data_IF_230552890749
#
_entry.id   IF_230552890749
#
_cell.length_a   1.000
_cell.length_b   1.000
_cell.length_c   1.000
_cell.angle_alpha   90.00
_cell.angle_beta   90.00
_cell.angle_gamma   90.00
#
_symmetry.space_group_name_H-M   'P 1'
#
loop_
_entity.id
_entity.type
_entity.pdbx_description
1 polymer ?
2 non-polymer ?
3 water ?
#
# COMPACT_ATOMS: atom_id res chain seq x y z
N UNK A 5 -15.17 14.91 3.28
CA UNK A 5 -14.28 16.00 3.79
C UNK A 5 -13.46 15.53 5.02
N UNK A 6 -12.15 15.37 4.88
CA UNK A 6 -11.33 14.83 5.98
C UNK A 6 -11.56 15.53 7.34
N UNK A 7 -11.72 14.74 8.40
CA UNK A 7 -11.88 15.27 9.76
C UNK A 7 -10.55 15.89 10.22
N UNK A 8 -10.58 16.63 11.34
CA UNK A 8 -9.36 17.20 11.87
C UNK A 8 -8.56 16.17 12.69
N UNK A 9 -9.24 15.12 13.13
CA UNK A 9 -8.60 14.04 13.90
C UNK A 9 -8.70 12.75 13.11
N UNK A 10 -7.84 11.80 13.45
CA UNK A 10 -7.89 10.49 12.79
C UNK A 10 -7.62 9.40 13.82
N UNK A 11 -8.39 8.32 13.72
CA UNK A 11 -8.08 7.10 14.43
C UNK A 11 -7.07 6.29 13.64
N UNK A 12 -5.97 5.93 14.30
CA UNK A 12 -5.03 5.00 13.69
C UNK A 12 -5.00 3.66 14.42
N UNK A 13 -5.40 2.61 13.74
CA UNK A 13 -5.37 1.30 14.37
C UNK A 13 -3.97 0.67 14.26
N UNK A 17 5.69 1.43 16.10
CA UNK A 17 6.46 1.49 14.86
C UNK A 17 5.58 2.00 13.74
N UNK A 18 4.88 1.10 13.07
CA UNK A 18 4.03 1.46 11.92
C UNK A 18 3.01 2.54 12.24
N UNK A 19 2.44 2.50 13.46
CA UNK A 19 1.55 3.55 13.97
C UNK A 19 2.17 4.92 13.94
N UNK A 20 3.35 5.05 14.52
CA UNK A 20 4.06 6.30 14.48
C UNK A 20 4.32 6.76 13.04
N UNK A 21 4.69 5.84 12.18
CA UNK A 21 4.98 6.18 10.79
C UNK A 21 3.72 6.69 10.09
N UNK A 22 2.59 5.99 10.25
CA UNK A 22 1.30 6.42 9.67
C UNK A 22 0.88 7.69 10.29
N UNK A 23 1.21 7.86 11.56
CA UNK A 23 0.94 9.14 12.16
C UNK A 23 1.70 10.32 11.52
N UNK A 24 2.96 10.11 11.16
CA UNK A 24 3.72 11.16 10.45
C UNK A 24 3.07 11.43 9.10
N UNK A 25 2.59 10.40 8.42
CA UNK A 25 1.95 10.65 7.13
C UNK A 25 0.64 11.44 7.33
N UNK A 26 -0.14 11.06 8.35
CA UNK A 26 -1.39 11.78 8.67
C UNK A 26 -1.13 13.24 9.06
N UNK A 27 -0.12 13.49 9.89
CA UNK A 27 0.22 14.87 10.22
C UNK A 27 0.62 15.65 8.99
N UNK A 28 1.47 15.05 8.17
CA UNK A 28 1.89 15.66 6.91
C UNK A 28 0.70 16.10 6.05
N UNK A 29 -0.36 15.29 6.03
CA UNK A 29 -1.57 15.62 5.25
C UNK A 29 -2.29 16.78 5.88
N UNK A 30 -2.04 17.02 7.18
CA UNK A 30 -2.73 18.09 7.88
C UNK A 30 -3.76 17.62 8.91
N UNK A 31 -3.74 16.35 9.28
CA UNK A 31 -4.48 15.92 10.47
C UNK A 31 -3.84 16.54 11.71
N UNK A 32 -4.69 17.03 12.60
CA UNK A 32 -4.20 17.78 13.74
C UNK A 32 -3.97 16.87 14.93
N UNK A 33 -4.67 15.75 14.99
CA UNK A 33 -4.46 14.86 16.12
C UNK A 33 -4.68 13.44 15.63
N UNK A 34 -3.85 12.51 16.10
CA UNK A 34 -4.03 11.10 15.81
C UNK A 34 -4.38 10.36 17.09
N UNK A 35 -5.39 9.50 17.00
CA UNK A 35 -5.80 8.66 18.14
C UNK A 35 -5.51 7.16 17.88
N UNK A 36 -4.57 6.58 18.62
CA UNK A 36 -4.25 5.13 18.50
C UNK A 36 -5.21 4.22 19.23
N UNK A 37 -5.77 3.29 18.46
CA UNK A 37 -6.51 2.17 18.95
C UNK A 37 -5.66 0.91 18.66
N UNK A 38 -5.87 -0.18 19.41
CA UNK A 38 -5.11 -1.43 19.21
C UNK A 38 -5.96 -2.68 19.31
N UNK A 45 -18.04 -1.96 19.64
CA UNK A 45 -18.25 -0.96 20.68
C UNK A 45 -17.65 0.40 20.32
N UNK A 46 -16.57 0.39 19.55
CA UNK A 46 -15.99 1.65 19.06
C UNK A 46 -16.95 2.45 18.18
N UNK A 47 -18.00 1.77 17.74
CA UNK A 47 -19.10 2.41 17.03
C UNK A 47 -19.80 3.49 17.84
N UNK A 48 -19.66 3.48 19.18
CA UNK A 48 -20.17 4.59 20.02
C UNK A 48 -19.28 5.84 20.06
N UNK A 49 -18.08 5.74 19.51
CA UNK A 49 -17.12 6.86 19.49
C UNK A 49 -17.49 7.89 18.44
N UNK A 50 -16.99 9.14 18.58
CA UNK A 50 -17.24 10.10 17.50
C UNK A 50 -16.57 9.63 16.18
N UNK A 51 -17.29 9.76 15.06
CA UNK A 51 -16.79 9.30 13.76
C UNK A 51 -15.64 10.13 13.14
N UNK A 52 -14.48 10.20 13.77
CA UNK A 52 -13.31 10.70 13.02
C UNK A 52 -12.93 9.74 11.87
N UNK A 53 -12.18 10.26 10.90
CA UNK A 53 -11.54 9.39 9.89
C UNK A 53 -10.75 8.26 10.55
N UNK A 54 -10.68 7.14 9.85
CA UNK A 54 -10.03 5.98 10.40
C UNK A 54 -8.91 5.49 9.43
N UNK A 55 -7.82 4.97 10.00
CA UNK A 55 -6.79 4.31 9.21
C UNK A 55 -6.24 3.09 9.91
N UNK A 56 -5.96 2.06 9.12
CA UNK A 56 -5.41 0.82 9.64
C UNK A 56 -3.93 0.65 9.28
N UNK A 57 -3.11 0.82 10.30
CA UNK A 57 -1.65 0.86 10.20
C UNK A 57 -1.06 -0.52 10.51
N UNK A 58 -1.58 -1.55 9.86
CA UNK A 58 -1.12 -2.90 10.04
C UNK A 58 -0.46 -3.35 8.73
N UNK A 59 0.81 -3.78 8.81
CA UNK A 59 1.60 -4.17 7.62
C UNK A 59 1.16 -5.49 7.01
N UNK A 60 0.60 -6.35 7.86
CA UNK A 60 0.15 -7.69 7.46
C UNK A 60 -1.15 -7.71 6.67
N UNK A 61 -1.11 -8.35 5.51
CA UNK A 61 -2.19 -8.29 4.53
C UNK A 61 -3.55 -8.85 5.00
N UNK A 62 -3.55 -9.94 5.78
CA UNK A 62 -4.82 -10.58 6.23
C UNK A 62 -5.52 -9.88 7.41
N UNK A 63 -4.72 -9.34 8.32
CA UNK A 63 -5.21 -8.61 9.50
C UNK A 63 -5.76 -7.28 8.99
N UNK A 64 -4.99 -6.59 8.13
CA UNK A 64 -5.43 -5.34 7.50
C UNK A 64 -6.80 -5.53 6.89
N UNK A 65 -6.96 -6.60 6.12
CA UNK A 65 -8.23 -6.91 5.49
C UNK A 65 -9.38 -7.13 6.51
N UNK A 66 -9.16 -7.97 7.53
CA UNK A 66 -10.29 -8.36 8.44
C UNK A 66 -10.72 -7.17 9.31
N UNK A 67 -9.74 -6.43 9.79
CA UNK A 67 -9.98 -5.20 10.50
C UNK A 67 -10.63 -4.12 9.63
N UNK A 68 -10.16 -4.00 8.38
CA UNK A 68 -10.79 -3.13 7.40
C UNK A 68 -12.29 -3.42 7.30
N UNK A 69 -12.62 -4.68 7.02
CA UNK A 69 -14.02 -5.13 6.90
C UNK A 69 -14.86 -4.84 8.16
N UNK A 70 -14.27 -5.05 9.34
CA UNK A 70 -14.99 -4.84 10.60
C UNK A 70 -15.21 -3.36 10.93
N UNK A 71 -14.16 -2.55 10.75
CA UNK A 71 -14.22 -1.10 10.97
C UNK A 71 -15.21 -0.47 10.02
N UNK A 72 -15.24 -0.97 8.80
CA UNK A 72 -16.21 -0.53 7.81
C UNK A 72 -17.63 -0.84 8.23
N UNK A 73 -17.81 -2.00 8.87
CA UNK A 73 -19.13 -2.45 9.32
C UNK A 73 -19.60 -1.72 10.60
N UNK A 74 -18.66 -1.07 11.29
CA UNK A 74 -18.93 -0.26 12.48
C UNK A 74 -19.24 1.21 12.13
N UNK A 75 -19.34 1.51 10.84
CA UNK A 75 -19.71 2.85 10.42
C UNK A 75 -18.63 3.93 10.24
N UNK A 76 -17.34 3.54 10.27
CA UNK A 76 -16.25 4.50 10.03
C UNK A 76 -15.90 4.65 8.54
N UNK A 77 -15.35 5.79 8.19
CA UNK A 77 -14.78 5.98 6.88
C UNK A 77 -13.30 5.62 7.00
N UNK A 78 -12.87 4.61 6.24
CA UNK A 78 -11.45 4.25 6.19
C UNK A 78 -10.71 5.06 5.11
N UNK A 79 -9.98 6.08 5.51
CA UNK A 79 -9.42 6.97 4.46
C UNK A 79 -8.13 6.42 3.84
N UNK A 80 -7.64 7.08 2.79
CA UNK A 80 -6.29 6.86 2.26
C UNK A 80 -5.34 7.85 2.96
N UNK A 81 -4.13 7.39 3.33
CA UNK A 81 -3.06 8.31 3.79
C UNK A 81 -2.01 8.35 2.69
N UNK A 82 -1.83 9.55 2.16
CA UNK A 82 -0.98 9.82 0.99
C UNK A 82 -0.08 11.02 1.35
N UNK A 83 1.19 10.73 1.58
CA UNK A 83 2.17 11.77 1.81
C UNK A 83 2.19 12.79 0.67
N UNK A 84 2.36 14.05 1.04
CA UNK A 84 2.25 15.15 0.10
C UNK A 84 3.29 15.12 -1.02
N UNK A 85 4.40 14.41 -0.79
CA UNK A 85 5.53 14.31 -1.70
C UNK A 85 5.36 13.17 -2.70
N UNK A 86 4.30 12.36 -2.54
CA UNK A 86 4.01 11.30 -3.52
C UNK A 86 3.46 11.95 -4.76
N UNK A 87 3.83 11.45 -5.91
CA UNK A 87 3.38 12.09 -7.14
C UNK A 87 2.47 11.13 -7.88
N UNK A 88 1.23 11.55 -8.11
CA UNK A 88 0.28 10.66 -8.73
C UNK A 88 -0.26 11.33 -10.00
N UNK A 89 -0.03 10.70 -11.12
CA UNK A 89 -0.58 11.16 -12.39
C UNK A 89 -2.08 11.49 -12.27
N UNK A 90 -2.54 12.59 -12.92
CA UNK A 90 -4.00 12.89 -12.93
C UNK A 90 -4.84 11.77 -13.53
N UNK A 91 -4.27 10.93 -14.38
CA UNK A 91 -5.05 9.86 -14.99
C UNK A 91 -4.91 8.52 -14.27
N UNK A 92 -4.09 8.47 -13.22
CA UNK A 92 -4.00 7.28 -12.39
C UNK A 92 -5.28 7.13 -11.59
N UNK A 93 -5.60 5.91 -11.21
CA UNK A 93 -6.72 5.71 -10.31
C UNK A 93 -6.30 5.13 -8.98
N UNK A 94 -6.55 5.91 -7.94
CA UNK A 94 -6.32 5.50 -6.58
C UNK A 94 -7.70 5.36 -5.94
N UNK A 95 -8.12 4.14 -5.61
CA UNK A 95 -9.47 3.95 -5.05
C UNK A 95 -9.68 4.82 -3.81
N UNK A 96 -10.75 5.60 -3.85
CA UNK A 96 -11.01 6.64 -2.85
C UNK A 96 -11.43 6.03 -1.50
N UNK A 97 -11.01 6.62 -0.40
CA UNK A 97 -11.32 6.10 0.94
C UNK A 97 -11.23 4.61 1.04
N UNK A 98 -10.07 4.07 0.71
CA UNK A 98 -9.92 2.63 0.64
C UNK A 98 -8.78 2.08 1.51
N UNK A 99 -8.36 2.81 2.53
CA UNK A 99 -7.29 2.31 3.41
C UNK A 99 -5.92 2.15 2.73
N UNK A 100 -5.66 2.92 1.68
CA UNK A 100 -4.44 2.79 0.91
C UNK A 100 -3.39 3.69 1.57
N UNK A 101 -2.19 3.15 1.82
CA UNK A 101 -1.10 3.94 2.41
C UNK A 101 -0.13 4.28 1.28
N UNK A 102 0.05 5.56 1.03
CA UNK A 102 1.09 5.96 0.09
C UNK A 102 2.18 6.81 0.76
N UNK A 103 3.38 6.24 0.84
CA UNK A 103 4.51 6.84 1.60
C UNK A 103 5.29 7.93 0.82
N UNK A 104 6.25 8.62 1.49
CA UNK A 104 6.99 9.68 0.80
C UNK A 104 7.68 9.21 -0.49
N UNK A 105 7.67 10.10 -1.46
CA UNK A 105 8.45 9.96 -2.67
C UNK A 105 8.03 8.79 -3.53
N UNK A 106 6.81 8.32 -3.36
CA UNK A 106 6.27 7.31 -4.24
C UNK A 106 5.82 8.06 -5.53
N UNK A 107 5.93 7.38 -6.66
CA UNK A 107 5.54 7.96 -7.97
C UNK A 107 4.62 6.97 -8.63
N UNK A 108 3.44 7.41 -9.04
CA UNK A 108 2.51 6.51 -9.70
C UNK A 108 2.21 7.13 -11.07
N UNK A 109 2.49 6.42 -12.15
CA UNK A 109 2.44 7.10 -13.45
C UNK A 109 1.09 6.91 -14.14
N UNK A 110 0.99 7.49 -15.34
CA UNK A 110 -0.25 7.61 -16.10
C UNK A 110 -1.03 6.32 -16.19
N UNK A 111 -2.33 6.43 -15.96
CA UNK A 111 -3.31 5.32 -16.06
C UNK A 111 -3.03 4.08 -15.20
N UNK A 112 -2.19 4.21 -14.17
CA UNK A 112 -1.97 3.09 -13.25
C UNK A 112 -3.18 2.99 -12.36
N UNK A 113 -3.38 1.83 -11.73
CA UNK A 113 -4.51 1.68 -10.84
C UNK A 113 -4.08 1.05 -9.51
N UNK A 114 -4.39 1.72 -8.41
CA UNK A 114 -4.10 1.20 -7.10
C UNK A 114 -5.42 0.86 -6.37
N UNK A 115 -5.53 -0.39 -5.96
CA UNK A 115 -6.73 -0.89 -5.33
C UNK A 115 -6.63 -0.82 -3.80
N UNK A 116 -7.77 -1.13 -3.21
CA UNK A 116 -8.07 -1.00 -1.80
C UNK A 116 -7.01 -1.68 -0.92
N UNK A 117 -6.67 -1.07 0.20
CA UNK A 117 -5.81 -1.72 1.19
C UNK A 117 -4.33 -1.89 0.78
N UNK A 118 -3.94 -1.32 -0.36
CA UNK A 118 -2.54 -1.44 -0.81
C UNK A 118 -1.63 -0.58 0.06
N UNK A 119 -0.42 -1.06 0.31
CA UNK A 119 0.67 -0.25 0.85
C UNK A 119 1.72 -0.02 -0.25
N UNK A 120 1.99 1.24 -0.55
CA UNK A 120 3.11 1.68 -1.40
C UNK A 120 4.15 2.33 -0.46
N UNK A 121 5.19 1.59 -0.07
CA UNK A 121 6.19 2.15 0.83
C UNK A 121 7.18 3.13 0.13
N UNK A 122 8.07 3.71 0.95
CA UNK A 122 8.84 4.88 0.62
C UNK A 122 9.63 4.61 -0.68
N UNK A 123 9.58 5.54 -1.63
CA UNK A 123 10.29 5.46 -2.90
C UNK A 123 9.90 4.34 -3.81
N UNK A 124 8.76 3.69 -3.61
CA UNK A 124 8.40 2.70 -4.61
C UNK A 124 7.90 3.43 -5.88
N UNK A 125 7.94 2.76 -7.01
CA UNK A 125 7.40 3.39 -8.23
C UNK A 125 6.54 2.49 -9.04
N UNK A 126 5.41 3.05 -9.43
CA UNK A 126 4.43 2.27 -10.15
C UNK A 126 4.33 2.87 -11.54
N UNK A 127 4.89 2.19 -12.53
CA UNK A 127 4.91 2.85 -13.88
C UNK A 127 3.52 2.87 -14.56
N UNK A 128 3.44 3.51 -15.72
CA UNK A 128 2.17 3.65 -16.46
C UNK A 128 1.42 2.35 -16.65
N UNK A 129 0.11 2.43 -16.47
CA UNK A 129 -0.79 1.33 -16.75
C UNK A 129 -0.66 0.08 -15.88
N UNK A 130 0.09 0.18 -14.77
CA UNK A 130 0.16 -0.93 -13.81
C UNK A 130 -1.19 -1.14 -13.10
N UNK A 131 -1.47 -2.34 -12.61
CA UNK A 131 -2.59 -2.53 -11.65
C UNK A 131 -2.03 -3.15 -10.40
N UNK A 132 -2.24 -2.51 -9.26
CA UNK A 132 -1.74 -3.10 -8.01
C UNK A 132 -2.96 -3.57 -7.26
N UNK A 133 -3.10 -4.89 -7.19
CA UNK A 133 -4.32 -5.51 -6.66
C UNK A 133 -4.42 -5.34 -5.14
N UNK A 134 -5.67 -5.38 -4.68
CA UNK A 134 -6.05 -5.12 -3.30
C UNK A 134 -5.18 -5.83 -2.29
N UNK A 135 -4.92 -5.11 -1.21
CA UNK A 135 -4.15 -5.57 -0.07
C UNK A 135 -2.78 -6.12 -0.44
N UNK A 136 -2.14 -5.57 -1.48
CA UNK A 136 -0.76 -5.98 -1.76
C UNK A 136 0.19 -5.04 -1.01
N UNK A 137 1.46 -5.43 -0.91
CA UNK A 137 2.40 -4.66 -0.14
C UNK A 137 3.61 -4.41 -1.02
N UNK A 138 3.88 -3.14 -1.37
CA UNK A 138 5.05 -2.84 -2.24
C UNK A 138 6.09 -2.14 -1.35
N UNK A 139 7.22 -2.80 -1.08
CA UNK A 139 8.16 -2.27 -0.09
C UNK A 139 9.01 -1.13 -0.58
N UNK A 140 9.81 -0.65 0.38
CA UNK A 140 10.67 0.49 0.19
C UNK A 140 11.55 0.26 -1.06
N UNK A 141 11.60 1.26 -1.93
CA UNK A 141 12.44 1.16 -3.14
C UNK A 141 11.98 0.16 -4.19
N UNK A 142 10.87 -0.55 -3.97
CA UNK A 142 10.45 -1.53 -5.03
C UNK A 142 9.84 -0.86 -6.27
N UNK A 143 10.00 -1.47 -7.45
CA UNK A 143 9.61 -0.78 -8.66
C UNK A 143 8.86 -1.73 -9.56
N UNK A 144 7.74 -1.26 -10.11
CA UNK A 144 6.98 -2.01 -11.09
C UNK A 144 7.01 -1.23 -12.40
N UNK A 145 7.61 -1.85 -13.41
CA UNK A 145 7.71 -1.26 -14.76
C UNK A 145 6.32 -1.18 -15.45
N UNK A 146 6.27 -0.64 -16.67
CA UNK A 146 5.01 -0.36 -17.32
C UNK A 146 4.19 -1.61 -17.56
N UNK A 147 2.86 -1.42 -17.59
CA UNK A 147 1.82 -2.47 -17.71
C UNK A 147 2.04 -3.73 -16.85
N UNK A 148 2.47 -3.57 -15.61
CA UNK A 148 2.65 -4.74 -14.75
C UNK A 148 1.35 -4.97 -13.94
N UNK A 149 0.93 -6.23 -13.77
CA UNK A 149 -0.27 -6.58 -12.97
C UNK A 149 0.16 -7.36 -11.75
N UNK A 150 -0.05 -6.75 -10.59
CA UNK A 150 0.28 -7.40 -9.35
C UNK A 150 -1.04 -7.88 -8.81
N UNK A 151 -1.16 -9.18 -8.59
CA UNK A 151 -2.41 -9.72 -8.04
C UNK A 151 -2.67 -9.25 -6.60
N UNK A 152 -3.80 -9.70 -6.04
CA UNK A 152 -4.21 -9.35 -4.69
C UNK A 152 -3.33 -10.07 -3.69
N UNK A 153 -3.16 -9.46 -2.51
CA UNK A 153 -2.32 -10.02 -1.43
C UNK A 153 -0.87 -10.45 -1.82
N UNK A 154 -0.22 -9.65 -2.66
CA UNK A 154 1.17 -9.92 -3.02
C UNK A 154 2.10 -9.10 -2.14
N UNK A 155 3.36 -9.51 -2.07
CA UNK A 155 4.34 -8.77 -1.30
C UNK A 155 5.54 -8.61 -2.22
N UNK A 156 6.02 -7.37 -2.38
CA UNK A 156 7.20 -7.11 -3.22
C UNK A 156 8.22 -6.58 -2.27
N UNK A 157 9.32 -7.32 -2.12
CA UNK A 157 10.40 -6.95 -1.16
C UNK A 157 11.20 -5.67 -1.40
N UNK A 158 11.95 -5.26 -0.37
CA UNK A 158 12.72 -4.04 -0.43
C UNK A 158 13.65 -4.12 -1.62
N UNK A 159 13.72 -3.01 -2.36
CA UNK A 159 14.59 -2.87 -3.53
C UNK A 159 14.34 -3.94 -4.57
N UNK A 160 13.14 -4.52 -4.60
CA UNK A 160 12.85 -5.46 -5.69
C UNK A 160 12.33 -4.76 -6.91
N UNK A 161 12.08 -5.53 -7.97
CA UNK A 161 11.47 -4.95 -9.13
C UNK A 161 10.91 -6.00 -10.08
N UNK A 162 9.93 -5.58 -10.87
CA UNK A 162 9.24 -6.45 -11.84
C UNK A 162 9.35 -5.76 -13.22
N UNK A 163 9.97 -6.45 -14.18
CA UNK A 163 10.12 -5.97 -15.58
C UNK A 163 8.79 -5.71 -16.27
N UNK A 164 8.82 -4.92 -17.38
CA UNK A 164 7.59 -4.49 -18.06
C UNK A 164 6.74 -5.65 -18.56
N UNK A 165 5.43 -5.41 -18.61
CA UNK A 165 4.43 -6.30 -19.21
C UNK A 165 4.20 -7.66 -18.51
N UNK A 166 4.66 -7.82 -17.26
CA UNK A 166 4.52 -9.07 -16.50
C UNK A 166 3.35 -9.07 -15.51
N UNK A 167 2.87 -10.26 -15.16
CA UNK A 167 1.81 -10.43 -14.15
C UNK A 167 2.31 -11.31 -13.03
N UNK A 168 1.97 -10.94 -11.81
CA UNK A 168 2.32 -11.74 -10.65
C UNK A 168 1.02 -12.19 -10.03
N UNK A 169 0.81 -13.51 -9.95
CA UNK A 169 -0.46 -14.04 -9.47
C UNK A 169 -0.71 -13.74 -7.99
N UNK A 170 -1.99 -13.68 -7.63
CA UNK A 170 -2.45 -13.51 -6.25
C UNK A 170 -1.60 -14.31 -5.25
N UNK A 171 -1.41 -13.73 -4.06
CA UNK A 171 -0.66 -14.34 -2.93
C UNK A 171 0.79 -14.69 -3.19
N UNK A 172 1.45 -13.98 -4.09
CA UNK A 172 2.84 -14.32 -4.33
C UNK A 172 3.79 -13.45 -3.50
N UNK A 173 5.03 -13.90 -3.37
CA UNK A 173 6.04 -13.16 -2.62
C UNK A 173 7.31 -12.94 -3.47
N UNK A 174 7.77 -11.67 -3.57
CA UNK A 174 9.05 -11.36 -4.28
C UNK A 174 10.04 -10.93 -3.23
N UNK A 175 11.18 -11.62 -3.10
CA UNK A 175 12.16 -11.34 -2.03
C UNK A 175 12.87 -9.98 -2.10
N UNK A 176 13.52 -9.59 -1.01
CA UNK A 176 14.41 -8.43 -0.97
C UNK A 176 15.40 -8.48 -2.13
N UNK A 177 15.54 -7.36 -2.84
CA UNK A 177 16.61 -7.27 -3.83
C UNK A 177 16.30 -8.04 -5.11
N UNK A 178 15.12 -8.66 -5.21
CA UNK A 178 14.90 -9.62 -6.27
C UNK A 178 14.30 -8.99 -7.52
N UNK A 179 14.62 -9.56 -8.68
CA UNK A 179 14.13 -8.97 -9.94
C UNK A 179 13.25 -9.97 -10.71
N UNK A 180 11.97 -9.67 -10.87
CA UNK A 180 11.07 -10.61 -11.56
C UNK A 180 11.13 -10.41 -13.06
N UNK A 181 11.39 -11.49 -13.80
CA UNK A 181 11.69 -11.38 -15.26
C UNK A 181 10.69 -12.07 -16.22
N UNK A 182 9.74 -12.84 -15.67
CA UNK A 182 8.86 -13.70 -16.43
C UNK A 182 7.47 -13.69 -15.79
N UNK A 183 6.45 -13.87 -16.64
CA UNK A 183 5.09 -13.99 -16.14
C UNK A 183 4.92 -15.11 -15.18
N UNK A 184 4.08 -14.89 -14.18
CA UNK A 184 3.73 -15.93 -13.21
C UNK A 184 2.21 -15.97 -13.07
N UNK A 185 1.54 -16.89 -13.74
CA UNK A 185 0.09 -17.04 -13.48
C UNK A 185 -0.26 -18.04 -12.35
N UNK A 186 0.77 -18.57 -11.70
CA UNK A 186 0.58 -19.36 -10.49
C UNK A 186 1.30 -18.77 -9.29
N UNK A 187 0.63 -18.85 -8.13
CA UNK A 187 1.10 -18.39 -6.82
C UNK A 187 2.49 -18.91 -6.57
N UNK A 188 3.33 -18.13 -5.90
CA UNK A 188 4.70 -18.57 -5.73
C UNK A 188 5.56 -17.68 -4.87
N UNK A 189 6.79 -18.12 -4.69
CA UNK A 189 7.74 -17.42 -3.88
C UNK A 189 9.02 -17.28 -4.71
N UNK A 190 9.44 -16.04 -4.92
CA UNK A 190 10.51 -15.74 -5.87
C UNK A 190 11.61 -14.98 -5.15
N UNK A 191 12.81 -15.56 -5.10
CA UNK A 191 13.91 -14.98 -4.28
C UNK A 191 15.06 -14.33 -5.07
N UNK A 192 15.75 -13.40 -4.40
CA UNK A 192 16.98 -12.77 -4.89
C UNK A 192 18.23 -13.39 -4.29
N UNK A 193 19.38 -12.74 -4.50
CA UNK A 193 20.65 -13.23 -3.96
C UNK A 193 21.00 -12.57 -2.59
N UNK A 194 21.30 -13.40 -1.56
CA UNK A 194 21.77 -12.82 -0.30
C UNK A 194 23.23 -12.32 -0.39
N UNK A 195 23.55 -11.19 0.24
CA UNK A 195 24.95 -10.77 0.43
C UNK A 195 25.76 -11.93 1.03
N UNK A 196 27.03 -12.07 0.63
CA UNK A 196 27.86 -13.20 1.13
C UNK A 196 29.14 -12.71 1.83
N UNK A 197 29.34 -13.15 3.07
CA UNK A 197 30.56 -12.81 3.84
C UNK A 197 31.86 -13.24 3.12
N UNK A 198 32.87 -12.37 3.10
CA UNK A 198 34.08 -12.57 2.27
C UNK A 198 35.34 -12.50 3.11
X LIG B 1 11.57 -8.53 3.74
X LIG B 1 12.08 -9.36 2.79
X LIG B 1 12.25 -8.66 1.66
X LIG B 1 11.87 -7.36 1.89
X LIG B 1 11.42 -7.31 3.19
X LIG B 1 10.92 -6.10 3.77
X LIG B 1 10.10 -5.18 3.20
X LIG B 1 9.91 -4.22 4.12
X LIG B 1 9.07 -2.92 3.96
X LIG B 1 7.88 -2.90 4.34
X LIG B 1 9.62 -1.93 3.42
X LIG B 1 10.59 -4.55 5.22
X LIG B 1 11.17 -5.64 5.01
X LIG C 1 3.24 11.77 -11.95
X LIG C 1 3.97 11.01 -12.73
X LIG C 1 4.87 11.74 -13.35
X LIG C 1 4.67 13.03 -12.96
X LIG C 1 3.64 13.01 -12.09
X LIG C 1 3.14 14.15 -11.45
X LIG C 1 2.06 14.17 -10.66
X LIG C 1 1.94 15.43 -10.24
X LIG C 1 0.81 15.91 -9.30
X LIG C 1 -0.24 15.24 -9.30
X LIG C 1 1.01 16.90 -8.56
X LIG C 1 2.93 16.15 -10.76
X LIG C 1 3.63 15.41 -11.47
#
# INVERSE_FOLDING_TARGET
GSAMARTEKIYIYGASGHGLVCEDVAKNMGYKECIFLDDFKGMKFESTLPKYDFFIAIGNNEIRKKIYQKISENGFKIVNLIHKSALISPSAIVEENAGILIMPYVVINAKAKIEKGVILNTSSVIEHECVIGEFSHVSVGAKCAGNVKIGKNCFLGINSCVLPNLSLADDSILGGGATLVKNQDEKGVFVGVPAKRM
7O4 CAD CAA CAB OAC CAE CAG CAF CAJ CAL OAI OAM NAK NAH
7O4 CAD CAA CAB OAC CAE CAG CAF CAJ CAL OAI OAM NAK NAH
#
